data_IF_924217178978
#
_entry.id   IF_924217178978
#
_cell.length_a   1.000
_cell.length_b   1.000
_cell.length_c   1.000
_cell.angle_alpha   90.00
_cell.angle_beta   90.00
_cell.angle_gamma   90.00
#
_symmetry.space_group_name_H-M   'P 1'
#
loop_
_entity.id
_entity.type
_entity.pdbx_description
1 polymer ?
#
# COMPACT_ATOMS: atom_id res chain seq x y z
N UNK A 1 0.95 -69.26 21.20
CA UNK A 1 0.47 -67.30 21.77
C UNK A 1 1.62 -66.04 20.84
N UNK A 2 2.58 -66.77 20.89
CA UNK A 2 3.57 -65.73 20.59
C UNK A 2 4.10 -64.88 19.56
N UNK A 3 2.88 -65.90 18.51
CA UNK A 3 3.55 -65.21 16.89
C UNK A 3 2.53 -64.64 16.57
N UNK A 4 1.34 -64.42 16.89
CA UNK A 4 0.39 -63.42 16.45
C UNK A 4 -0.15 -61.97 16.85
N UNK A 5 0.45 -62.14 17.90
CA UNK A 5 0.80 -60.94 19.12
C UNK A 5 2.11 -59.61 18.11
N UNK A 6 2.98 -60.24 17.58
CA UNK A 6 4.22 -59.44 16.96
C UNK A 6 3.68 -59.29 15.38
N UNK A 7 2.79 -59.46 15.27
CA UNK A 7 1.97 -59.14 13.22
C UNK A 7 1.01 -57.84 14.15
N UNK A 8 0.58 -57.76 14.33
CA UNK A 8 -1.10 -56.71 15.05
C UNK A 8 -0.06 -55.57 15.39
N UNK A 9 0.96 -55.27 15.97
CA UNK A 9 2.05 -54.14 16.66
C UNK A 9 2.52 -54.17 15.36
N UNK A 10 3.03 -54.57 14.28
CA UNK A 10 3.52 -53.50 13.20
C UNK A 10 2.87 -53.12 12.34
N UNK A 11 1.83 -53.73 12.10
CA UNK A 11 0.20 -52.81 11.67
C UNK A 11 -0.13 -51.53 11.88
N UNK A 12 -0.02 -51.74 13.17
CA UNK A 12 -0.75 -50.31 14.40
C UNK A 12 0.39 -48.77 13.88
N UNK A 13 1.94 -49.47 13.87
CA UNK A 13 2.73 -48.34 13.85
C UNK A 13 2.49 -47.99 12.17
N UNK A 14 2.43 -48.63 11.27
CA UNK A 14 2.25 -47.99 9.82
C UNK A 14 1.27 -47.02 9.42
N UNK A 15 0.35 -48.13 10.28
CA UNK A 15 -0.88 -47.02 10.32
C UNK A 15 -0.95 -46.07 10.99
N UNK A 16 -0.38 -45.61 12.01
CA UNK A 16 -0.13 -44.67 13.14
C UNK A 16 0.90 -43.15 12.04
N UNK A 17 1.79 -43.79 11.46
CA UNK A 17 2.88 -42.80 10.53
C UNK A 17 2.45 -42.58 8.99
N UNK A 18 1.14 -43.37 8.80
CA UNK A 18 0.57 -42.87 7.62
C UNK A 18 -0.52 -41.85 7.85
N UNK A 19 -0.78 -41.93 8.95
CA UNK A 19 -2.31 -40.71 9.31
C UNK A 19 -1.25 -39.57 10.03
N UNK A 20 -0.21 -39.26 10.29
CA UNK A 20 0.38 -38.20 10.96
C UNK A 20 1.14 -37.43 9.57
N UNK A 21 1.34 -37.72 8.28
CA UNK A 21 1.86 -37.18 7.62
C UNK A 21 0.48 -36.61 6.16
N UNK A 22 -0.76 -36.84 6.48
CA UNK A 22 -1.88 -36.11 5.47
C UNK A 22 -2.49 -34.98 6.11
N UNK A 23 -2.02 -34.48 7.01
CA UNK A 23 -2.54 -32.98 7.23
C UNK A 23 -1.50 -32.26 6.74
N UNK A 24 -0.23 -32.34 6.11
CA UNK A 24 0.24 -31.09 5.57
C UNK A 24 -0.84 -30.68 3.86
N UNK A 25 -0.84 -29.54 4.42
CA UNK A 25 -2.06 -29.26 3.20
C UNK A 25 -0.71 -28.45 1.67
N UNK A 26 -1.47 -29.45 0.91
CA UNK A 26 -0.28 -29.46 -0.64
C UNK A 26 -0.75 -28.09 -0.87
N UNK A 27 0.28 -27.41 -0.50
CA UNK A 27 0.59 -25.87 -1.82
C UNK A 27 0.45 -26.14 -2.78
N UNK A 28 -0.49 -25.98 -3.09
CA UNK A 28 -0.93 -25.98 -4.98
C UNK A 28 0.46 -25.41 -5.82
N UNK A 29 0.75 -26.32 -6.44
CA UNK A 29 1.74 -25.93 -7.81
C UNK A 29 1.49 -24.56 -8.47
N UNK A 30 2.43 -23.71 -8.51
CA UNK A 30 2.36 -22.53 -9.66
C UNK A 30 1.53 -23.01 -10.82
N UNK A 31 1.49 -24.39 -11.54
CA UNK A 31 0.58 -24.69 -12.50
C UNK A 31 -1.05 -25.41 -12.21
N UNK A 32 -0.53 -25.35 -11.19
CA UNK A 32 -2.66 -25.54 -10.42
C UNK A 32 -3.18 -23.95 -10.22
N UNK A 33 -2.82 -23.37 -9.85
CA UNK A 33 -3.14 -21.75 -9.85
C UNK A 33 -3.58 -21.59 -11.26
N UNK A 34 -2.79 -21.08 -12.16
CA UNK A 34 -2.46 -21.10 -13.58
C UNK A 34 -3.84 -21.35 -13.85
N UNK A 35 -3.90 -22.85 -13.89
CA UNK A 35 -4.92 -23.83 -14.54
C UNK A 35 -6.73 -23.30 -14.01
N UNK A 36 -6.83 -23.26 -12.74
CA UNK A 36 -7.74 -22.34 -11.79
C UNK A 36 -8.12 -21.54 -12.04
N UNK A 37 -7.05 -20.36 -12.39
CA UNK A 37 -7.70 -19.16 -12.54
C UNK A 37 -7.41 -18.58 -14.22
N UNK A 38 -7.37 -19.46 -15.26
CA UNK A 38 -6.96 -19.64 -16.27
C UNK A 38 -6.40 -18.30 -16.86
N UNK A 39 -4.74 -18.56 -16.11
CA UNK A 39 -3.93 -17.74 -16.44
C UNK A 39 -3.12 -18.35 -17.55
N UNK A 40 -2.55 -17.20 -18.53
CA UNK A 40 -0.84 -17.80 -19.51
C UNK A 40 0.08 -17.50 -18.90
N UNK A 41 1.29 -17.69 -19.19
CA UNK A 41 2.45 -17.10 -18.92
C UNK A 41 2.98 -15.95 -18.96
N UNK A 42 2.25 -15.61 -20.20
CA UNK A 42 1.81 -13.87 -20.01
C UNK A 42 2.24 -13.08 -18.78
N UNK A 43 0.46 -13.19 -18.30
CA UNK A 43 -0.22 -12.80 -17.18
C UNK A 43 0.43 -13.05 -15.99
N UNK A 44 1.45 -13.47 -15.76
CA UNK A 44 2.32 -14.50 -15.14
C UNK A 44 3.78 -13.20 -14.79
N UNK A 45 3.83 -13.49 -15.94
CA UNK A 45 4.88 -12.18 -16.64
C UNK A 45 4.92 -11.15 -16.23
N UNK A 46 3.26 -10.44 -16.24
CA UNK A 46 3.08 -8.77 -16.34
C UNK A 46 2.85 -8.94 -14.57
N UNK A 47 2.10 -10.16 -13.89
CA UNK A 47 2.13 -9.65 -12.65
C UNK A 47 3.28 -9.82 -11.58
N UNK A 48 4.53 -10.30 -12.34
CA UNK A 48 5.93 -10.32 -11.23
C UNK A 48 6.45 -9.08 -11.83
N UNK A 49 6.38 -8.24 -12.51
CA UNK A 49 6.41 -6.87 -13.10
C UNK A 49 5.94 -6.00 -12.31
N UNK A 50 4.90 -6.04 -11.57
CA UNK A 50 4.16 -5.61 -10.53
C UNK A 50 4.33 -5.88 -8.62
N UNK A 51 4.97 -7.07 -9.19
CA UNK A 51 4.94 -7.96 -7.74
C UNK A 51 5.75 -7.04 -7.00
N UNK A 52 6.29 -6.72 -6.01
CA UNK A 52 7.48 -6.25 -5.05
C UNK A 52 7.45 -7.46 -3.31
N UNK A 53 8.47 -7.94 -3.38
CA UNK A 53 8.50 -8.72 -2.11
C UNK A 53 8.65 -8.23 -0.88
N UNK A 54 8.41 -8.72 0.20
CA UNK A 54 8.85 -8.53 1.81
C UNK A 54 9.99 -8.13 1.63
N UNK A 55 10.49 -6.83 2.49
CA UNK A 55 11.32 -6.38 2.72
C UNK A 55 12.40 -5.72 1.52
N UNK A 56 11.59 -5.64 0.31
CA UNK A 56 12.37 -5.36 -0.99
C UNK A 56 11.68 -3.49 -0.79
N UNK A 57 12.23 -2.82 -1.82
CA UNK A 57 11.23 -1.38 -2.33
C UNK A 57 11.05 -1.30 -3.44
N UNK A 58 10.42 -0.08 -3.66
CA UNK A 58 9.76 -0.06 -4.89
C UNK A 58 10.73 1.12 -5.64
N UNK A 59 11.14 0.90 -6.61
CA UNK A 59 11.73 1.43 -7.93
C UNK A 59 11.60 3.12 -7.66
N UNK A 60 9.98 3.53 -7.80
CA UNK A 60 9.62 4.89 -7.69
C UNK A 60 8.99 5.54 -6.44
N UNK A 61 8.62 6.79 -6.27
CA UNK A 61 7.60 7.19 -5.17
C UNK A 61 6.98 7.98 -6.95
N UNK A 62 5.62 7.84 -6.11
CA UNK A 62 4.43 9.14 -6.86
C UNK A 62 3.77 9.57 -5.27
N UNK A 63 3.76 10.73 -6.04
CA UNK A 63 2.94 11.93 -5.54
C UNK A 63 1.71 12.17 -6.12
N UNK A 64 0.51 11.55 -5.59
CA UNK A 64 -0.79 11.40 -6.36
C UNK A 64 -1.69 13.03 -5.35
N UNK A 65 -2.37 13.44 -6.25
CA UNK A 65 -3.75 14.12 -5.62
C UNK A 65 -4.83 12.87 -5.17
N UNK A 66 -5.17 13.33 -3.97
CA UNK A 66 -6.33 13.02 -2.98
C UNK A 66 -7.81 13.26 -3.60
N UNK A 67 -7.95 14.17 -4.78
CA UNK A 67 -8.91 15.01 -5.07
C UNK A 67 -10.08 15.76 -4.10
N UNK A 68 -10.92 15.63 -3.63
CA UNK A 68 -11.87 15.96 -2.99
C UNK A 68 -11.39 15.76 -1.18
N UNK A 69 -10.58 14.66 -1.68
CA UNK A 69 -10.57 14.39 0.40
C UNK A 69 -9.27 15.42 1.24
N UNK A 70 -8.30 16.41 -0.18
CA UNK A 70 -7.72 17.16 0.26
C UNK A 70 -6.46 16.75 0.90
N UNK A 71 -5.98 15.65 0.72
CA UNK A 71 -4.44 15.20 1.16
C UNK A 71 -3.93 14.97 -0.58
N UNK A 72 -2.26 14.66 -0.22
CA UNK A 72 -1.63 13.98 -1.18
C UNK A 72 -1.15 12.57 -0.69
N UNK A 73 -1.55 11.57 -1.51
CA UNK A 73 -1.35 10.52 -1.15
C UNK A 73 0.07 9.81 -2.30
N UNK A 74 1.00 9.51 -1.09
CA UNK A 74 2.09 9.19 -1.28
C UNK A 74 1.95 7.33 -1.58
N UNK A 75 2.73 6.82 -3.20
CA UNK A 75 2.19 5.57 -3.27
C UNK A 75 3.48 5.22 -3.95
N UNK A 76 4.01 3.56 -3.75
CA UNK A 76 5.55 2.81 -4.47
C UNK A 76 5.19 2.79 -5.88
N UNK A 77 5.62 2.67 -6.73
CA UNK A 77 5.51 1.80 -7.87
C UNK A 77 6.76 0.70 -8.25
N UNK A 78 6.72 -0.61 -8.42
CA UNK A 78 5.60 -1.14 -9.01
C UNK A 78 4.53 -1.60 -8.13
N UNK A 79 4.44 -1.44 -6.77
CA UNK A 79 3.66 -2.27 -6.37
C UNK A 79 1.96 -1.46 -5.40
N UNK A 80 2.36 -0.44 -6.41
CA UNK A 80 1.04 0.54 -6.16
C UNK A 80 0.60 0.54 -4.30
N UNK A 81 1.23 0.10 -3.69
CA UNK A 81 0.99 0.54 -2.32
C UNK A 81 1.54 1.71 -1.60
N UNK A 82 0.20 2.01 -1.02
CA UNK A 82 0.04 3.16 -0.53
C UNK A 82 0.85 3.50 0.84
N UNK A 83 2.74 4.10 0.72
CA UNK A 83 3.04 4.97 1.58
C UNK A 83 2.75 5.62 2.82
N UNK A 84 1.50 6.59 2.30
CA UNK A 84 1.82 7.66 3.41
C UNK A 84 0.28 8.49 2.63
N UNK A 85 0.15 8.87 3.71
CA UNK A 85 -0.95 10.45 3.66
C UNK A 85 -0.82 11.28 4.13
N UNK A 86 -0.21 12.59 3.42
CA UNK A 86 0.19 13.87 3.65
C UNK A 86 -1.41 14.99 3.93
N UNK A 87 -1.11 15.46 4.97
CA UNK A 87 -2.39 16.73 5.45
C UNK A 87 -1.73 17.65 4.76
N UNK A 88 -3.15 18.56 4.08
CA UNK A 88 -2.57 19.58 2.89
C UNK A 88 -4.03 20.69 3.30
N UNK A 89 -4.88 19.95 2.71
CA UNK A 89 -6.22 21.06 3.49
C UNK A 89 -7.70 20.79 4.20
N UNK A 90 -7.43 19.48 4.61
CA UNK A 90 -8.22 18.74 4.98
C UNK A 90 -7.32 18.42 6.38
N UNK A 91 -8.17 18.50 7.36
CA UNK A 91 -7.46 17.64 8.97
C UNK A 91 -6.88 16.17 8.91
N UNK A 92 -6.19 15.79 9.24
CA UNK A 92 -5.60 14.36 8.73
C UNK A 92 -5.54 13.93 10.76
N UNK A 93 -6.64 13.42 10.90
CA UNK A 93 -6.19 13.30 12.62
C UNK A 93 -5.71 12.01 13.17
N UNK A 94 -5.20 11.28 12.07
CA UNK A 94 -4.32 9.84 12.42
C UNK A 94 -2.81 10.78 13.17
N UNK A 95 -2.63 11.43 12.45
CA UNK A 95 -1.23 12.50 12.01
C UNK A 95 -1.30 13.49 13.18
N UNK A 96 -2.42 13.81 13.82
CA UNK A 96 -2.96 14.99 14.48
C UNK A 96 -2.41 16.46 13.33
N UNK A 97 -2.51 16.20 12.36
CA UNK A 97 -2.64 17.73 11.56
C UNK A 97 -3.89 18.37 11.30
N UNK A 98 -3.74 19.64 11.73
CA UNK A 98 -5.15 20.52 12.05
C UNK A 98 -5.64 20.30 13.54
N UNK A 99 -5.05 19.42 14.65
CA UNK A 99 -5.26 19.43 15.96
C UNK A 99 -4.23 20.00 16.91
N UNK A 100 -3.25 20.39 16.31
CA UNK A 100 -2.07 21.02 17.31
C UNK A 100 -2.20 22.35 16.69
N UNK A 101 -1.46 23.28 17.45
CA UNK A 101 -1.49 24.91 17.20
C UNK A 101 -0.60 25.11 15.87
N UNK A 102 0.25 24.47 15.39
CA UNK A 102 1.27 24.83 14.06
C UNK A 102 0.34 24.31 13.15
N UNK A 103 -0.12 23.20 13.10
CA UNK A 103 -1.15 22.69 11.76
C UNK A 103 -1.97 22.96 12.12
N UNK A 104 -3.35 23.58 12.75
CA UNK A 104 -3.72 24.41 12.72
C UNK A 104 -3.37 25.90 12.12
N UNK A 105 -2.60 26.88 12.63
CA UNK A 105 -1.85 27.96 11.82
C UNK A 105 -1.84 27.73 10.60
N UNK A 106 -1.18 26.93 9.76
CA UNK A 106 -0.78 26.94 8.44
C UNK A 106 -2.26 26.51 7.93
N UNK A 107 -3.64 25.83 8.37
CA UNK A 107 -4.52 25.87 7.80
C UNK A 107 -5.45 27.12 7.75
N UNK A 108 -5.15 27.86 8.99
CA UNK A 108 -5.93 29.06 9.02
C UNK A 108 -5.24 29.98 8.16
N UNK A 109 -4.02 29.92 7.60
CA UNK A 109 -3.74 30.84 6.62
C UNK A 109 -4.63 30.89 5.41
N UNK A 110 -5.26 29.64 5.29
CA UNK A 110 -6.20 29.26 3.77
C UNK A 110 -7.63 29.98 4.05
N UNK A 111 -7.61 30.34 4.94
CA UNK A 111 -8.76 30.91 5.64
C UNK A 111 -9.44 32.35 4.55
N UNK A 112 -10.90 31.64 4.47
CA UNK A 112 -11.13 33.67 3.33
C UNK A 112 -12.36 33.87 3.92
N UNK A 113 -12.41 35.30 3.63
CA UNK A 113 -13.00 36.02 4.55
C UNK A 113 -13.63 35.91 5.82
N UNK A 114 -12.34 35.30 6.71
CA UNK A 114 -12.23 35.03 8.00
C UNK A 114 -13.23 34.00 8.07
N UNK A 115 -13.70 33.06 7.45
CA UNK A 115 -13.87 31.69 7.65
C UNK A 115 -13.44 30.35 7.51
N UNK A 116 -13.37 29.75 8.54
CA UNK A 116 -12.07 29.00 8.43
C UNK A 116 -12.70 27.67 7.43
N UNK A 117 -11.64 26.95 6.52
CA UNK A 117 -11.41 26.10 5.50
C UNK A 117 -11.30 24.86 6.21
N UNK A 118 -11.64 23.54 6.41
CA UNK A 118 -10.94 22.68 7.15
C UNK A 118 -11.68 21.27 5.55
N UNK A 119 -11.37 21.53 4.62
CA UNK A 119 -11.45 20.65 3.09
C UNK A 119 -10.70 21.48 2.31
N UNK A 120 -10.67 20.67 0.86
CA UNK A 120 -10.14 20.95 -0.01
C UNK A 120 -10.64 20.25 -1.42
N UNK A 121 -9.77 19.97 -2.40
CA UNK A 121 -10.33 19.29 -3.67
C UNK A 121 -8.84 19.42 -4.42
N UNK A 122 -7.65 18.74 -4.38
CA UNK A 122 -6.15 18.93 -4.42
C UNK A 122 -6.49 18.11 -6.21
N UNK A 123 -5.67 18.80 -6.81
CA UNK A 123 -5.74 18.76 -8.72
C UNK A 123 -3.85 18.26 -9.21
N UNK A 124 -3.52 19.01 -8.94
CA UNK A 124 -2.17 18.70 -9.59
C UNK A 124 -1.08 18.73 -8.73
N UNK A 125 -0.45 17.81 -8.07
CA UNK A 125 1.10 17.69 -7.33
C UNK A 125 2.11 18.22 -8.01
N UNK A 126 2.89 18.92 -7.96
CA UNK A 126 4.26 18.79 -8.87
C UNK A 126 5.58 19.28 -8.30
N UNK A 127 6.59 18.49 -8.36
CA UNK A 127 7.95 18.42 -7.80
C UNK A 127 8.56 19.98 -8.12
N UNK A 128 9.32 20.43 -7.43
CA UNK A 128 10.39 21.22 -7.51
C UNK A 128 11.29 20.92 -8.69
N UNK A 129 11.58 21.86 -9.37
CA UNK A 129 12.86 21.66 -10.12
C UNK A 129 14.51 22.12 -10.35
N UNK A 130 15.29 21.79 -10.57
CA UNK A 130 16.76 22.73 -10.72
C UNK A 130 16.60 22.22 -12.35
N UNK A 131 16.94 23.00 -13.41
CA UNK A 131 17.49 23.16 -14.50
C UNK A 131 16.83 22.20 -15.19
N UNK A 132 15.63 22.01 -15.15
CA UNK A 132 14.42 20.97 -15.73
C UNK A 132 14.70 19.55 -15.18
N UNK A 133 15.03 19.00 -14.00
CA UNK A 133 15.29 18.04 -13.47
C UNK A 133 14.55 17.69 -12.08
N UNK A 134 13.88 17.10 -11.82
CA UNK A 134 13.28 17.08 -10.09
C UNK A 134 14.40 16.92 -9.37
N UNK A 135 14.35 17.95 -8.44
CA UNK A 135 15.54 18.03 -6.66
C UNK A 135 15.01 17.84 -5.88
N UNK A 136 13.87 18.02 -5.47
CA UNK A 136 13.24 16.69 -4.55
C UNK A 136 13.17 17.68 -3.17
N UNK A 137 13.13 18.75 -3.35
CA UNK A 137 12.98 19.75 -2.18
C UNK A 137 11.83 20.07 -1.97
N UNK A 138 10.67 20.29 -3.03
CA UNK A 138 9.10 21.10 -2.63
C UNK A 138 8.72 20.20 -3.40
N UNK A 139 7.09 20.10 -2.72
CA UNK A 139 6.31 19.47 -3.86
C UNK A 139 5.09 20.47 -3.75
N UNK A 140 4.32 21.06 -4.67
CA UNK A 140 3.41 22.20 -5.02
C UNK A 140 2.25 21.59 -5.40
N UNK A 141 1.27 21.89 -4.76
CA UNK A 141 -0.33 21.56 -5.36
C UNK A 141 -1.61 22.34 -4.83
N UNK A 142 -2.29 22.52 -5.71
CA UNK A 142 -3.71 23.41 -5.72
C UNK A 142 -5.05 23.05 -5.03
N UNK A 143 -5.57 23.70 -4.22
CA UNK A 143 -7.12 23.72 -3.79
C UNK A 143 -7.92 24.11 -5.02
N UNK A 144 -8.41 23.73 -5.59
CA UNK A 144 -9.73 24.10 -7.01
C UNK A 144 -11.07 24.02 -6.12
N UNK A 145 -10.87 23.49 -4.94
CA UNK A 145 -12.94 24.28 -4.10
C UNK A 145 -12.23 25.62 -3.56
N UNK A 146 -11.48 25.90 -2.88
CA UNK A 146 -11.02 27.52 -2.29
C UNK A 146 -9.67 27.73 -3.00
N UNK A 147 -9.62 28.91 -3.58
CA UNK A 147 -8.56 29.00 -4.45
C UNK A 147 -6.66 29.20 -3.81
N UNK A 148 -6.59 28.25 -3.38
CA UNK A 148 -5.28 27.89 -2.40
C UNK A 148 -4.36 27.30 -3.13
N UNK A 149 -3.08 27.64 -3.00
CA UNK A 149 -1.58 26.74 -3.17
C UNK A 149 -1.07 26.61 -1.91
N UNK A 150 -0.34 25.02 -1.88
CA UNK A 150 -0.04 24.71 -1.02
C UNK A 150 1.29 24.49 -0.89
N UNK A 151 2.58 24.68 0.10
CA UNK A 151 3.89 23.65 -0.46
C UNK A 151 4.22 22.84 0.47
N UNK A 152 4.46 21.92 0.50
CA UNK A 152 5.11 20.40 1.55
C UNK A 152 6.30 20.36 0.94
N UNK A 153 7.13 20.44 2.68
CA UNK A 153 8.44 19.92 2.67
C UNK A 153 8.47 18.72 2.97
#
# INVERSE_FOLDING_TARGET
>A
MKKFVVKSTTMLIAAGLGLSAATAWSAESLQDVMKRRNLSQQDLLAASKTYVPTGKRDDFVAFSSGGQSGQVIVYGIPSMRILKYIGVFTPEPWQGYGFDENSKAVLRQGNIDGKEINWGDTHHPAISETQGKYDGQFLFINDKANPRLAVID
#
